data_IF_052379697657
#
_entry.id   IF_052379697657
#
_cell.length_a   1.000
_cell.length_b   1.000
_cell.length_c   1.000
_cell.angle_alpha   90.00
_cell.angle_beta   90.00
_cell.angle_gamma   90.00
#
_symmetry.space_group_name_H-M   'P 1'
#
loop_
_entity.id
_entity.type
_entity.pdbx_description
1 polymer ?
#
# COMPACT_ATOMS: atom_id res chain seq x y z
N UNK A 1 -0.90 59.44 70.33
CA UNK A 1 -1.56 58.08 69.88
C UNK A 1 -1.67 57.67 68.42
N UNK A 2 -0.09 57.81 67.91
CA UNK A 2 -0.06 57.64 66.40
C UNK A 2 -1.29 56.33 65.93
N UNK A 3 -2.13 56.59 64.83
CA UNK A 3 -2.42 55.87 64.12
C UNK A 3 -1.50 55.58 63.16
N UNK A 4 -0.83 53.92 63.27
CA UNK A 4 -0.22 53.47 61.92
C UNK A 4 -1.41 53.36 60.50
N UNK A 5 -0.93 54.63 59.91
CA UNK A 5 -1.98 54.76 58.28
C UNK A 5 -1.55 53.15 57.67
N UNK A 6 -2.21 51.85 58.01
CA UNK A 6 -1.82 50.89 56.81
C UNK A 6 -2.15 51.32 55.69
N UNK A 7 -0.67 51.97 54.84
CA UNK A 7 -0.69 51.83 53.47
C UNK A 7 -1.30 50.72 52.81
N UNK A 8 -2.64 51.13 52.18
CA UNK A 8 -3.37 50.69 51.27
C UNK A 8 -2.91 49.90 50.05
N UNK A 9 -1.50 51.08 49.74
CA UNK A 9 -0.66 50.31 48.25
C UNK A 9 0.17 48.94 48.38
N UNK A 10 0.38 48.52 49.51
CA UNK A 10 0.74 47.28 49.83
C UNK A 10 0.06 46.04 49.44
N UNK A 11 -1.05 45.90 49.45
CA UNK A 11 -1.96 44.51 49.09
C UNK A 11 -2.65 45.10 47.85
N UNK A 12 -2.56 46.34 46.87
CA UNK A 12 -2.48 46.27 45.28
C UNK A 12 -1.52 45.62 44.37
N UNK A 13 -0.69 45.24 45.20
CA UNK A 13 0.70 44.65 44.77
C UNK A 13 0.94 43.16 44.35
N UNK A 14 0.04 42.60 44.88
CA UNK A 14 -0.66 40.94 44.62
C UNK A 14 -1.00 41.84 43.17
N UNK A 15 -0.63 41.79 42.31
CA UNK A 15 -1.14 41.70 40.29
C UNK A 15 -0.37 40.27 40.49
N UNK A 16 -2.01 39.18 40.62
CA UNK A 16 -1.85 38.05 39.86
C UNK A 16 -1.37 37.95 38.26
N UNK A 17 -0.03 37.86 38.06
CA UNK A 17 0.17 37.26 36.75
C UNK A 17 -0.36 36.44 36.73
N UNK A 18 -1.65 36.50 36.00
CA UNK A 18 -2.00 35.51 35.64
C UNK A 18 -1.44 34.62 34.54
N UNK A 19 -0.64 33.78 34.17
CA UNK A 19 0.52 33.84 33.27
C UNK A 19 -1.05 32.47 32.15
N UNK A 20 -1.30 33.33 31.08
CA UNK A 20 -2.42 32.73 30.05
C UNK A 20 -1.69 31.09 30.12
N UNK A 21 -2.79 30.27 30.54
CA UNK A 21 -2.78 28.78 30.09
C UNK A 21 -2.01 28.46 28.71
N UNK A 22 -1.24 28.06 28.63
CA UNK A 22 -0.67 27.51 26.95
C UNK A 22 -1.97 25.91 27.06
N UNK A 23 -2.44 26.41 25.79
CA UNK A 23 -3.60 25.43 25.52
C UNK A 23 -2.69 24.37 24.96
N UNK A 24 -2.75 23.09 24.92
CA UNK A 24 -2.47 22.40 24.01
C UNK A 24 -3.41 22.20 23.42
N UNK A 25 -3.38 22.47 21.73
CA UNK A 25 -4.60 21.90 20.73
C UNK A 25 -4.12 20.74 19.69
N UNK A 26 -4.39 19.90 19.76
CA UNK A 26 -4.10 19.08 18.75
C UNK A 26 -5.46 18.84 17.38
N UNK A 27 -5.00 18.78 16.44
CA UNK A 27 -5.99 18.42 15.03
C UNK A 27 -6.62 17.69 15.33
N UNK A 28 -7.77 17.35 14.33
CA UNK A 28 -8.52 16.20 13.70
C UNK A 28 -7.67 15.08 13.55
N UNK A 29 -8.56 13.53 13.92
CA UNK A 29 -7.81 12.74 13.27
C UNK A 29 -7.57 12.83 11.43
N UNK A 30 -6.02 12.34 11.31
CA UNK A 30 -5.69 12.24 10.50
C UNK A 30 -5.75 10.92 9.68
N UNK A 31 -6.24 10.12 10.27
CA UNK A 31 -7.01 8.78 9.94
C UNK A 31 -7.75 9.11 8.94
N UNK A 32 -8.94 9.63 8.74
CA UNK A 32 -9.62 10.00 8.16
C UNK A 32 -9.05 10.49 6.69
N UNK A 33 -8.30 11.13 6.71
CA UNK A 33 -7.57 11.45 5.44
C UNK A 33 -6.24 10.73 4.53
N UNK A 34 -6.44 9.95 5.17
CA UNK A 34 -5.45 9.11 4.60
C UNK A 34 -5.67 7.08 4.61
N UNK A 35 -6.83 7.12 4.97
CA UNK A 35 -7.04 5.61 5.25
C UNK A 35 -8.56 5.48 5.02
N UNK A 36 -9.31 5.02 4.23
CA UNK A 36 -10.64 4.12 4.82
C UNK A 36 -10.82 3.77 5.85
N UNK A 37 -12.27 4.58 5.81
CA UNK A 37 -12.80 5.06 7.40
C UNK A 37 -14.15 3.53 6.88
N UNK A 38 -14.48 2.82 7.61
CA UNK A 38 -15.90 2.59 7.29
C UNK A 38 -16.21 1.93 9.13
N UNK A 39 -17.66 2.65 8.99
CA UNK A 39 -18.40 2.55 10.70
C UNK A 39 -18.82 0.78 10.78
N UNK A 40 -18.52 -0.18 12.28
CA UNK A 40 -19.08 -1.23 12.35
C UNK A 40 -20.19 -0.81 12.97
N UNK A 41 -21.42 -1.60 12.83
CA UNK A 41 -22.48 -2.06 13.47
C UNK A 41 -22.92 -2.45 14.58
N UNK A 42 -21.56 -3.92 14.90
CA UNK A 42 -21.55 -4.26 15.83
C UNK A 42 -20.01 -4.71 16.45
N UNK A 43 -19.75 -5.38 17.66
CA UNK A 43 -18.28 -5.20 18.12
C UNK A 43 -17.41 -5.83 17.39
N UNK A 44 -18.16 -7.11 16.44
CA UNK A 44 -17.46 -7.50 15.19
C UNK A 44 -17.84 -7.12 13.98
N UNK A 45 -17.35 -6.85 13.18
CA UNK A 45 -17.91 -7.05 11.20
C UNK A 45 -16.69 -7.24 10.34
N UNK A 46 -17.34 -7.86 8.96
CA UNK A 46 -16.59 -7.99 7.98
C UNK A 46 -16.67 -6.69 6.81
N UNK A 47 -15.12 -6.49 6.35
CA UNK A 47 -15.07 -5.41 5.39
C UNK A 47 -15.32 -6.69 4.31
N UNK A 48 -15.81 -6.36 3.05
CA UNK A 48 -15.71 -6.85 2.00
C UNK A 48 -14.57 -5.90 0.96
N UNK A 49 -14.22 -6.80 -0.01
CA UNK A 49 -13.11 -6.50 -1.06
C UNK A 49 -13.68 -7.13 -2.08
N UNK A 50 -13.76 -6.34 -3.28
CA UNK A 50 -14.16 -7.05 -4.71
C UNK A 50 -12.61 -7.75 -5.58
N UNK A 51 -12.81 -8.52 -5.94
CA UNK A 51 -11.57 -9.02 -6.90
C UNK A 51 -11.75 -9.73 -8.44
N UNK A 52 -11.26 -9.19 -9.36
CA UNK A 52 -11.78 -9.68 -10.74
C UNK A 52 -10.64 -10.93 -10.56
N UNK A 53 -10.55 -12.28 -11.58
CA UNK A 53 -9.67 -13.42 -11.33
C UNK A 53 -10.00 -13.72 -12.73
N UNK A 54 -9.05 -14.05 -13.51
CA UNK A 54 -9.14 -14.83 -14.70
C UNK A 54 -9.61 -16.28 -14.19
N UNK A 55 -10.59 -16.91 -15.12
CA UNK A 55 -10.90 -18.25 -14.49
C UNK A 55 -10.60 -19.73 -15.19
N UNK A 56 -10.01 -19.28 -16.20
CA UNK A 56 -9.22 -19.90 -17.20
C UNK A 56 -7.76 -19.84 -17.13
N UNK A 57 -6.93 -20.86 -17.53
CA UNK A 57 -5.56 -20.59 -17.88
C UNK A 57 -5.43 -20.62 -19.54
N UNK A 58 -4.80 -19.50 -20.30
CA UNK A 58 -4.39 -19.36 -21.48
C UNK A 58 -2.85 -19.03 -21.84
N UNK A 59 -2.28 -20.04 -22.39
CA UNK A 59 -0.74 -19.81 -22.03
C UNK A 59 0.22 -19.36 -21.36
N UNK A 60 0.66 -18.49 -21.35
CA UNK A 60 1.78 -17.95 -19.85
C UNK A 60 0.17 -17.20 -18.67
N UNK A 61 -1.06 -16.89 -19.11
CA UNK A 61 -1.92 -16.59 -18.37
C UNK A 61 -2.27 -17.75 -17.20
N UNK A 62 -2.25 -17.74 -16.07
CA UNK A 62 -2.78 -18.91 -15.21
C UNK A 62 -4.24 -18.30 -14.86
N UNK A 63 -5.09 -19.11 -14.56
CA UNK A 63 -6.45 -19.11 -13.87
C UNK A 63 -6.61 -18.50 -12.35
N UNK A 64 -7.18 -17.93 -11.65
CA UNK A 64 -7.20 -17.45 -10.45
C UNK A 64 -5.99 -16.03 -10.57
N UNK A 65 -5.43 -15.76 -11.25
CA UNK A 65 -4.76 -14.66 -10.86
C UNK A 65 -5.85 -13.50 -10.94
N UNK A 66 -5.04 -12.52 -10.35
CA UNK A 66 -6.00 -10.81 -9.95
C UNK A 66 -5.91 -10.27 -11.36
N UNK A 67 -7.19 -9.83 -12.06
CA UNK A 67 -7.03 -8.88 -13.29
C UNK A 67 -6.52 -7.17 -12.59
N UNK A 68 -5.88 -6.78 -12.75
CA UNK A 68 -5.48 -5.58 -12.56
C UNK A 68 -4.49 -5.27 -11.87
N UNK A 69 -3.31 -6.33 -11.66
CA UNK A 69 -2.13 -6.31 -10.87
C UNK A 69 -1.69 -5.65 -9.69
N UNK A 70 -2.59 -6.98 -9.07
CA UNK A 70 -2.38 -7.06 -7.69
C UNK A 70 -1.18 -8.74 -7.65
N UNK A 71 0.17 -8.43 -7.95
CA UNK A 71 1.49 -9.11 -8.01
C UNK A 71 1.52 -9.54 -6.45
N UNK A 72 1.55 -10.71 -6.18
CA UNK A 72 2.07 -11.47 -5.43
C UNK A 72 1.22 -13.32 -4.21
N UNK A 73 0.46 -13.19 -5.06
CA UNK A 73 -0.85 -14.35 -4.26
C UNK A 73 0.21 -15.76 -5.04
N UNK A 74 0.49 -15.58 -6.01
CA UNK A 74 1.47 -16.84 -7.04
C UNK A 74 2.50 -16.10 -7.34
N UNK A 75 3.71 -17.03 -7.29
CA UNK A 75 5.56 -16.78 -7.78
C UNK A 75 5.24 -16.80 -8.91
N UNK A 76 4.26 -16.92 -9.72
CA UNK A 76 4.16 -16.83 -11.37
C UNK A 76 2.91 -15.78 -11.42
N UNK A 77 2.52 -14.51 -10.79
CA UNK A 77 1.79 -13.34 -10.98
C UNK A 77 2.46 -12.61 -12.20
N UNK A 78 1.53 -12.57 -13.13
CA UNK A 78 1.91 -12.23 -14.92
C UNK A 78 2.30 -10.47 -15.14
N UNK A 79 2.56 -9.42 -13.80
CA UNK A 79 2.95 -8.24 -13.75
C UNK A 79 4.14 -8.00 -13.44
N UNK A 80 5.14 -9.61 -13.16
CA UNK A 80 6.59 -9.43 -12.87
C UNK A 80 7.15 -10.82 -13.24
N UNK A 81 7.63 -10.82 -14.52
CA UNK A 81 8.80 -11.85 -14.72
C UNK A 81 10.32 -11.53 -13.36
N UNK A 82 10.65 -12.45 -13.59
CA UNK A 82 11.99 -12.16 -12.54
C UNK A 82 12.88 -11.44 -12.93
N UNK A 83 12.70 -10.69 -14.31
CA UNK A 83 13.85 -9.79 -14.96
C UNK A 83 12.68 -8.50 -14.42
N UNK A 84 12.09 -8.43 -13.78
CA UNK A 84 11.78 -6.81 -13.82
C UNK A 84 10.56 -6.23 -14.87
N UNK A 85 9.97 -6.79 -16.17
CA UNK A 85 9.75 -7.05 -17.25
C UNK A 85 8.09 -7.26 -16.80
N UNK A 86 6.98 -6.63 -17.45
CA UNK A 86 5.71 -6.62 -16.85
C UNK A 86 5.28 -7.27 -18.13
N UNK A 87 4.81 -8.66 -17.52
CA UNK A 87 3.95 -9.05 -18.47
C UNK A 87 2.49 -8.54 -18.66
N UNK A 88 2.13 -7.94 -19.56
CA UNK A 88 1.27 -7.13 -19.45
C UNK A 88 0.38 -9.11 -20.59
N UNK A 89 -0.76 -9.21 -20.16
CA UNK A 89 -1.22 -10.32 -20.71
C UNK A 89 -2.56 -9.59 -21.94
N UNK A 90 -2.09 -8.91 -23.13
CA UNK A 90 -2.36 -8.43 -24.01
C UNK A 90 -3.11 -9.26 -24.70
N UNK A 91 -3.35 -10.34 -24.48
CA UNK A 91 -3.96 -11.55 -25.36
C UNK A 91 -4.81 -12.14 -24.91
N UNK A 92 -5.20 -12.42 -23.66
CA UNK A 92 -6.18 -12.94 -23.08
C UNK A 92 -7.30 -13.36 -23.40
N UNK A 93 -8.01 -11.90 -24.32
CA UNK A 93 -9.56 -12.03 -25.02
C UNK A 93 -9.08 -12.44 -26.25
N UNK A 94 -8.21 -12.28 -26.86
CA UNK A 94 -7.59 -13.18 -28.55
C UNK A 94 -7.52 -13.96 -28.65
N UNK A 95 -7.60 -14.56 -29.92
CA UNK A 95 -7.30 -15.99 -30.32
C UNK A 95 -5.94 -16.46 -30.32
N UNK A 96 -4.92 -15.43 -29.80
CA UNK A 96 -3.49 -16.06 -29.55
C UNK A 96 -3.12 -16.05 -28.40
N UNK A 97 -2.88 -17.75 -28.26
CA UNK A 97 -1.88 -17.94 -26.94
C UNK A 97 -0.28 -17.85 -26.89
N UNK A 98 0.08 -17.13 -25.98
CA UNK A 98 1.35 -16.68 -25.80
C UNK A 98 2.34 -18.27 -24.68
N UNK A 99 3.18 -18.33 -25.18
CA UNK A 99 3.72 -19.19 -24.13
C UNK A 99 3.42 -20.26 -23.43
N UNK A 100 2.73 -21.01 -24.20
CA UNK A 100 1.74 -21.97 -23.36
C UNK A 100 3.00 -23.05 -23.26
N UNK A 101 3.52 -23.20 -21.82
CA UNK A 101 4.65 -24.80 -21.93
C UNK A 101 4.20 -26.19 -21.34
N UNK A 102 4.64 -26.79 -22.52
CA UNK A 102 4.20 -28.16 -21.94
C UNK A 102 5.50 -28.74 -21.99
N UNK A 103 5.29 -29.98 -21.12
CA UNK A 103 6.36 -30.89 -20.73
C UNK A 103 6.48 -32.28 -20.81
N UNK A 104 6.72 -32.98 -21.47
CA UNK A 104 7.10 -34.59 -21.35
C UNK A 104 7.18 -35.37 -20.11
N UNK A 105 6.82 -36.23 -20.36
CA UNK A 105 7.11 -37.09 -19.38
C UNK A 105 8.93 -37.35 -19.40
N UNK A 106 9.16 -37.50 -18.67
CA UNK A 106 11.25 -37.79 -18.45
C UNK A 106 10.97 -38.58 -19.20
N UNK A 107 12.00 -39.00 -20.46
CA UNK A 107 12.59 -39.83 -20.97
C UNK A 107 12.17 -40.75 -21.68
N UNK A 108 12.50 -41.89 -22.22
CA UNK A 108 12.33 -43.23 -22.82
C UNK A 108 12.57 -42.86 -24.86
N UNK A 109 13.33 -42.11 -25.70
CA UNK A 109 13.64 -42.65 -26.85
C UNK A 109 13.36 -41.39 -27.62
N UNK A 110 13.59 -41.81 -28.95
CA UNK A 110 13.81 -40.48 -30.12
C UNK A 110 12.63 -39.96 -30.10
N UNK A 111 11.56 -40.19 -29.55
CA UNK A 111 10.14 -39.58 -29.60
C UNK A 111 9.45 -39.28 -28.47
N UNK A 112 9.26 -38.14 -28.66
CA UNK A 112 8.63 -37.07 -27.12
C UNK A 112 7.22 -36.61 -27.37
N UNK A 113 5.90 -37.03 -26.78
CA UNK A 113 4.72 -36.92 -27.22
C UNK A 113 4.43 -35.99 -25.86
N UNK A 114 4.10 -34.74 -26.16
CA UNK A 114 3.81 -33.59 -25.23
C UNK A 114 2.71 -33.83 -24.66
N UNK A 115 1.98 -33.25 -23.74
CA UNK A 115 1.09 -32.83 -23.30
C UNK A 115 -0.07 -32.08 -24.43
N UNK A 116 -1.10 -32.43 -24.05
CA UNK A 116 -2.58 -31.81 -25.55
C UNK A 116 -2.32 -30.82 -25.43
N UNK A 117 -2.20 -29.37 -26.30
CA UNK A 117 -2.16 -28.20 -26.23
C UNK A 117 -4.29 -27.63 -25.41
N UNK A 118 -3.91 -27.24 -24.07
CA UNK A 118 -4.91 -26.52 -23.90
C UNK A 118 -6.09 -25.59 -25.29
N UNK A 119 -5.46 -25.52 -25.54
CA UNK A 119 -7.10 -24.65 -26.46
C UNK A 119 -6.47 -24.98 -27.72
N UNK A 120 -8.13 -25.76 -28.40
CA UNK A 120 -8.16 -26.65 -29.62
C UNK A 120 -9.38 -26.03 -30.22
N UNK A 121 -9.34 -26.07 -31.59
CA UNK A 121 -8.74 -26.67 -33.01
C UNK A 121 -7.27 -25.42 -33.18
N UNK A 122 -6.12 -26.06 -33.17
CA UNK A 122 -4.50 -24.96 -33.43
C UNK A 122 -4.86 -24.66 -34.84
N UNK A 123 -4.24 -23.62 -35.47
CA UNK A 123 -4.10 -23.01 -36.77
C UNK A 123 -2.72 -23.26 -37.09
N UNK A 124 -2.31 -24.54 -37.66
CA UNK A 124 -0.85 -24.57 -38.07
C UNK A 124 0.05 -23.74 -38.47
N UNK A 125 -0.33 -23.33 -39.14
CA UNK A 125 0.34 -21.73 -40.02
C UNK A 125 0.64 -20.72 -38.73
N UNK A 126 0.16 -20.84 -37.53
CA UNK A 126 0.26 -19.70 -36.61
C UNK A 126 1.37 -19.90 -35.42
N UNK A 127 1.59 -21.09 -35.64
CA UNK A 127 2.22 -22.10 -34.77
C UNK A 127 3.84 -21.60 -34.59
N UNK A 128 4.30 -21.17 -33.54
CA UNK A 128 6.18 -20.98 -33.07
C UNK A 128 6.06 -21.46 -31.88
N UNK A 129 7.59 -21.75 -31.55
CA UNK A 129 7.78 -22.62 -29.93
C UNK A 129 9.64 -22.78 -30.25
N UNK A 130 9.38 -22.57 -29.20
CA UNK A 130 11.31 -22.83 -27.82
C UNK A 130 11.30 -23.98 -27.78
N UNK A 131 12.10 -25.12 -27.83
CA UNK A 131 12.40 -26.58 -27.69
C UNK A 131 13.58 -26.34 -25.94
N UNK A 132 13.26 -26.23 -25.28
CA UNK A 132 14.59 -26.64 -24.00
C UNK A 132 14.96 -27.71 -23.70
N UNK A 133 16.35 -28.05 -23.05
CA UNK A 133 16.78 -28.81 -22.72
C UNK A 133 17.34 -28.48 -21.00
N UNK A 134 16.57 -29.02 -20.49
CA UNK A 134 16.04 -27.94 -18.86
C UNK A 134 15.90 -26.97 -18.97
N UNK A 135 16.73 -26.58 -19.16
CA UNK A 135 16.76 -25.00 -18.50
C UNK A 135 17.16 -23.90 -19.83
N UNK A 136 18.25 -24.67 -20.84
CA UNK A 136 18.61 -24.17 -21.85
C UNK A 136 17.74 -24.15 -23.25
N UNK A 137 17.38 -23.07 -24.09
CA UNK A 137 16.58 -23.17 -25.38
C UNK A 137 17.63 -23.83 -26.50
N UNK A 138 17.36 -24.84 -26.96
CA UNK A 138 18.26 -25.36 -27.86
C UNK A 138 17.83 -25.26 -29.54
N UNK A 139 16.61 -25.18 -29.85
CA UNK A 139 16.16 -25.17 -31.18
C UNK A 139 14.88 -24.09 -30.84
N UNK A 140 14.44 -23.35 -32.10
CA UNK A 140 13.31 -22.81 -32.47
C UNK A 140 12.64 -23.72 -33.75
N UNK A 141 11.14 -23.66 -33.58
CA UNK A 141 9.97 -24.05 -34.64
C UNK A 141 9.30 -23.39 -35.05
N UNK A 142 9.04 -23.17 -36.14
CA UNK A 142 7.86 -22.96 -36.88
C UNK A 142 6.88 -24.05 -37.66
N UNK A 143 5.56 -23.43 -37.47
CA UNK A 143 4.93 -24.92 -38.32
C UNK A 143 3.82 -23.85 -39.14
N UNK A 144 4.15 -24.43 -40.80
CA UNK A 144 3.54 -24.39 -42.02
C UNK A 144 2.00 -24.69 -41.73
N UNK A 145 1.02 -23.40 -42.75
CA UNK A 145 -0.52 -24.18 -42.85
C UNK A 145 -0.85 -25.76 -43.22
N UNK A 146 0.40 -26.25 -44.08
CA UNK A 146 0.17 -27.39 -44.58
C UNK A 146 1.06 -28.41 -43.32
N UNK A 147 1.29 -28.00 -41.99
CA UNK A 147 1.51 -28.73 -41.32
C UNK A 147 2.75 -29.31 -41.06
N UNK A 148 4.02 -28.86 -41.63
CA UNK A 148 5.29 -28.95 -42.05
C UNK A 148 6.31 -27.80 -40.83
N UNK A 149 7.34 -28.49 -40.05
CA UNK A 149 8.20 -28.05 -39.26
C UNK A 149 9.00 -27.36 -39.50
N UNK A 150 9.85 -26.70 -39.94
CA UNK A 150 10.84 -25.94 -40.13
C UNK A 150 11.62 -25.58 -38.49
N UNK A 151 12.71 -26.29 -38.73
CA UNK A 151 13.37 -25.85 -37.17
C UNK A 151 14.91 -24.98 -37.50
N UNK A 152 15.08 -24.39 -36.54
CA UNK A 152 16.30 -23.29 -36.21
C UNK A 152 17.16 -23.93 -34.86
N UNK A 153 18.12 -24.25 -35.31
CA UNK A 153 19.31 -24.55 -34.00
C UNK A 153 19.60 -23.18 -33.27
N UNK A 154 19.56 -23.35 -31.89
CA UNK A 154 20.47 -22.22 -31.41
C UNK A 154 21.55 -22.96 -31.00
N UNK A 155 22.55 -22.76 -31.40
CA UNK A 155 24.23 -23.05 -31.26
C UNK A 155 24.15 -24.71 -31.59
N UNK A 156 25.11 -25.35 -31.16
CA UNK A 156 25.33 -26.79 -31.12
C UNK A 156 24.37 -27.95 -30.69
N UNK A 157 23.00 -28.02 -30.40
CA UNK A 157 22.28 -28.54 -29.84
C UNK A 157 22.30 -30.10 -30.64
N UNK A 158 22.91 -31.07 -29.26
CA UNK A 158 22.70 -32.37 -29.12
C UNK A 158 22.07 -32.90 -27.60
N UNK A 159 21.18 -33.85 -27.89
CA UNK A 159 20.17 -33.95 -29.11
C UNK A 159 19.63 -32.75 -29.64
N UNK A 160 19.10 -32.90 -31.09
CA UNK A 160 18.24 -31.67 -31.61
C UNK A 160 16.76 -32.75 -31.80
N UNK A 161 16.00 -32.03 -32.65
CA UNK A 161 14.47 -32.42 -33.07
C UNK A 161 14.88 -32.88 -34.78
N UNK A 162 14.57 -33.52 -35.18
CA UNK A 162 14.49 -33.16 -36.59
C UNK A 162 13.70 -33.60 -37.48
N UNK A 163 12.25 -33.36 -36.54
CA UNK A 163 10.48 -33.57 -37.22
C UNK A 163 9.86 -33.26 -36.44
N UNK A 164 8.89 -33.00 -36.53
CA UNK A 164 7.79 -33.32 -35.88
C UNK A 164 6.11 -33.13 -36.26
N UNK A 165 5.30 -33.69 -35.91
CA UNK A 165 3.92 -33.43 -35.84
C UNK A 165 3.21 -32.86 -35.21
N UNK A 166 1.93 -32.36 -35.63
CA UNK A 166 0.77 -31.62 -34.86
C UNK A 166 -0.66 -32.04 -34.96
N UNK A 167 -1.07 -32.51 -33.78
CA UNK A 167 -2.56 -32.79 -33.94
C UNK A 167 -3.78 -31.80 -34.01
N UNK A 168 -3.82 -31.21 -35.46
CA UNK A 168 -4.71 -29.46 -34.92
C UNK A 168 -5.67 -29.96 -34.09
N UNK A 169 -6.35 -31.05 -34.28
CA UNK A 169 -7.78 -31.49 -33.85
C UNK A 169 -7.87 -31.44 -32.17
N UNK A 170 -6.67 -32.55 -31.88
CA UNK A 170 -6.45 -32.59 -30.34
C UNK A 170 -4.97 -31.76 -29.90
N UNK A 171 -4.56 -31.05 -30.08
CA UNK A 171 -3.69 -30.33 -29.44
C UNK A 171 -2.36 -31.34 -29.62
N UNK A 172 -2.19 -32.47 -30.12
CA UNK A 172 -1.10 -33.62 -29.63
C UNK A 172 0.17 -32.91 -30.44
N UNK A 173 1.49 -32.86 -29.52
CA UNK A 173 2.62 -32.20 -30.36
C UNK A 173 3.65 -33.16 -30.22
N UNK A 174 4.17 -34.07 -31.04
CA UNK A 174 5.01 -34.80 -31.16
C UNK A 174 6.51 -34.81 -31.74
N UNK A 175 7.02 -34.77 -31.34
CA UNK A 175 8.66 -34.13 -31.66
C UNK A 175 9.73 -35.50 -31.73
N UNK A 176 10.53 -35.96 -33.15
CA UNK A 176 11.48 -36.72 -32.84
C UNK A 176 13.01 -36.02 -32.83
N UNK A 177 13.42 -36.84 -32.62
CA UNK A 177 15.04 -36.44 -31.96
C UNK A 177 16.17 -37.17 -32.69
N UNK A 178 17.22 -36.91 -33.13
CA UNK A 178 18.33 -37.54 -33.66
C UNK A 178 18.97 -38.46 -32.27
N UNK A 179 18.66 -38.16 -30.67
CA UNK A 179 19.02 -38.89 -29.55
C UNK A 179 18.64 -38.34 -28.50
N UNK A 180 18.22 -39.60 -27.59
CA UNK A 180 17.10 -39.17 -26.63
C UNK A 180 17.78 -38.22 -25.49
N UNK A 181 16.72 -37.51 -25.39
CA UNK A 181 17.06 -36.10 -24.52
C UNK A 181 16.66 -36.18 -23.17
N UNK A 182 17.41 -35.13 -22.45
CA UNK A 182 17.15 -35.23 -20.79
C UNK A 182 15.54 -35.32 -20.55
N UNK A 183 15.55 -34.23 -20.35
CA UNK A 183 14.29 -33.12 -19.33
C UNK A 183 13.95 -32.21 -20.61
N UNK A 184 12.90 -32.27 -21.18
CA UNK A 184 12.64 -31.63 -22.40
C UNK A 184 11.07 -31.06 -22.26
N UNK A 185 11.13 -29.30 -22.25
CA UNK A 185 10.33 -28.23 -22.22
C UNK A 185 9.85 -28.17 -23.50
N UNK A 186 8.84 -27.45 -23.97
CA UNK A 186 8.34 -26.86 -25.32
C UNK A 186 7.63 -25.18 -24.61
N UNK A 187 7.87 -24.42 -25.14
CA UNK A 187 7.18 -23.61 -25.31
C UNK A 187 6.29 -22.82 -26.63
N UNK A 188 5.13 -22.92 -26.40
CA UNK A 188 4.76 -22.50 -27.94
C UNK A 188 4.02 -21.62 -27.75
N UNK A 189 3.74 -20.96 -28.77
CA UNK A 189 2.95 -19.78 -28.72
C UNK A 189 2.12 -20.18 -30.92
N UNK A 190 0.78 -19.97 -30.31
CA UNK A 190 -0.16 -20.48 -31.84
C UNK A 190 -1.52 -19.78 -31.91
N UNK A 191 -2.22 -19.87 -32.75
CA UNK A 191 -3.38 -19.22 -32.81
C UNK A 191 -4.87 -20.53 -32.51
N UNK A 192 -5.83 -20.32 -31.72
CA UNK A 192 -6.52 -21.69 -31.77
C UNK A 192 -8.07 -20.86 -32.76
N UNK A 193 -8.57 -21.68 -32.97
CA UNK A 193 -10.39 -21.65 -33.64
C UNK A 193 -11.46 -21.31 -32.58
N UNK A 194 -11.55 -19.91 -32.39
CA UNK A 194 -12.52 -19.79 -31.54
C UNK A 194 -13.92 -19.50 -32.21
N UNK A 195 -14.16 -19.98 -33.75
CA UNK A 195 -15.20 -20.11 -33.85
C UNK A 195 -16.44 -21.01 -33.05
N UNK A 196 -17.23 -20.86 -33.25
CA UNK A 196 -18.42 -22.14 -32.55
C UNK A 196 -17.14 -22.96 -31.07
N UNK A 197 -16.81 -22.10 -30.38
CA UNK A 197 -15.75 -23.05 -29.67
C UNK A 197 -16.18 -22.58 -28.23
N UNK A 198 -16.67 -23.80 -27.55
CA UNK A 198 -16.51 -23.65 -26.20
C UNK A 198 -15.61 -23.17 -25.14
N UNK A 199 -14.67 -22.88 -25.53
CA UNK A 199 -13.40 -22.31 -24.52
C UNK A 199 -12.92 -21.38 -24.95
N UNK A 200 -14.35 -20.18 -24.42
CA UNK A 200 -13.79 -18.60 -23.90
C UNK A 200 -13.09 -18.48 -23.15
N UNK A 201 -12.33 -17.29 -22.82
CA UNK A 201 -11.45 -16.80 -21.77
C UNK A 201 -12.98 -16.49 -20.88
N UNK A 202 -12.86 -16.30 -19.59
CA UNK A 202 -13.20 -16.47 -18.18
C UNK A 202 -13.26 -15.36 -17.53
N UNK A 203 -13.57 -14.61 -16.78
CA UNK A 203 -13.51 -13.82 -16.10
C UNK A 203 -14.43 -13.69 -14.29
N UNK A 204 -13.79 -14.11 -13.42
CA UNK A 204 -14.27 -14.47 -12.24
C UNK A 204 -14.70 -13.37 -11.27
N UNK A 205 -15.49 -12.96 -10.82
CA UNK A 205 -15.66 -12.15 -10.01
C UNK A 205 -15.77 -12.60 -8.39
N UNK A 206 -15.21 -12.46 -7.96
CA UNK A 206 -14.88 -12.90 -5.83
C UNK A 206 -14.58 -11.71 -5.22
N UNK A 207 -15.58 -12.17 -4.27
CA UNK A 207 -15.63 -11.34 -3.06
C UNK A 207 -15.04 -11.99 -2.05
N UNK A 208 -14.61 -11.25 -1.37
CA UNK A 208 -13.49 -11.77 -0.31
C UNK A 208 -13.92 -10.85 1.06
N UNK A 209 -13.98 -11.13 2.42
CA UNK A 209 -14.44 -11.10 3.72
C UNK A 209 -12.95 -11.20 4.35
N UNK A 210 -12.75 -10.32 5.45
CA UNK A 210 -11.99 -10.11 6.18
C UNK A 210 -12.79 -9.58 7.34
N UNK A 211 -12.46 -10.05 9.07
CA UNK A 211 -13.16 -10.05 10.35
C UNK A 211 -12.12 -9.22 10.72
N UNK A 212 -12.66 -8.52 11.75
CA UNK A 212 -12.42 -6.92 12.29
C UNK A 212 -13.27 -6.95 13.64
N UNK A 213 -12.65 -6.92 14.59
CA UNK A 213 -12.99 -7.00 15.58
C UNK A 213 -12.87 -5.34 16.40
N UNK A 214 -13.66 -5.14 17.70
CA UNK A 214 -13.78 -3.58 17.85
C UNK A 214 -12.96 -3.76 18.98
N UNK A 215 -11.77 -3.15 19.36
CA UNK A 215 -10.87 -3.52 20.65
C UNK A 215 -11.52 -1.43 21.27
N UNK A 216 -11.25 -1.59 22.62
CA UNK A 216 -11.44 -0.76 23.50
C UNK A 216 -10.63 0.65 23.86
N UNK A 217 -10.49 1.49 23.82
CA UNK A 217 -9.69 2.30 24.44
C UNK A 217 -10.58 3.27 25.58
N UNK A 218 -9.80 3.43 26.77
CA UNK A 218 -9.88 4.08 27.88
C UNK A 218 -9.43 4.57 28.47
N UNK A 219 -9.55 6.05 28.92
CA UNK A 219 -8.66 6.96 29.62
C UNK A 219 -9.66 7.55 30.68
N UNK A 220 -8.64 7.97 32.00
CA UNK A 220 -9.23 8.65 32.73
C UNK A 220 -8.36 9.82 33.25
N UNK A 221 -9.07 11.05 33.89
CA UNK A 221 -8.46 12.16 34.39
C UNK A 221 -8.94 11.79 35.81
N UNK A 222 -8.42 12.51 36.74
CA UNK A 222 -8.77 12.78 38.61
C UNK A 222 -8.12 14.24 38.50
N UNK A 223 -8.54 14.74 39.73
CA UNK A 223 -8.04 16.23 39.41
C UNK A 223 -8.78 16.40 41.72
N UNK A 224 -7.95 17.63 41.82
CA UNK A 224 -8.40 17.52 43.29
C UNK A 224 -9.40 18.60 42.84
N UNK A 225 -10.68 19.05 44.43
CA UNK A 225 -11.39 19.41 44.49
C UNK A 225 -10.93 20.88 44.47
N UNK A 226 -9.70 21.27 45.24
CA UNK A 226 -8.99 22.64 45.73
C UNK A 226 -8.50 22.88 44.06
N UNK A 227 -7.98 22.74 43.19
CA UNK A 227 -7.48 22.64 42.36
C UNK A 227 -8.55 23.32 41.23
N UNK A 228 -9.71 22.39 40.98
CA UNK A 228 -10.87 22.76 40.55
C UNK A 228 -11.09 24.37 40.85
N UNK A 229 -11.15 24.86 42.30
CA UNK A 229 -11.84 25.73 42.85
C UNK A 229 -10.47 26.93 42.27
N UNK A 230 -9.29 26.62 42.23
CA UNK A 230 -8.65 27.76 42.16
C UNK A 230 -8.28 28.42 40.43
N UNK A 231 -8.55 27.03 39.93
CA UNK A 231 -8.58 27.16 38.33
C UNK A 231 -10.01 28.17 38.26
N UNK A 232 -11.05 28.01 38.67
CA UNK A 232 -12.24 29.18 38.62
C UNK A 232 -12.39 30.06 38.75
N UNK A 233 -11.12 30.26 40.19
CA UNK A 233 -11.24 31.89 40.83
C UNK A 233 -9.92 32.41 40.03
N UNK A 234 -9.28 32.39 39.83
CA UNK A 234 -8.13 32.70 39.34
C UNK A 234 -8.44 32.76 38.14
N UNK A 235 -8.51 31.82 37.15
CA UNK A 235 -8.61 31.95 35.01
C UNK A 235 -10.46 31.77 35.11
N UNK A 236 -11.27 31.19 35.77
CA UNK A 236 -12.45 31.09 35.18
C UNK A 236 -12.50 30.23 33.89
N UNK A 237 -11.96 29.71 34.22
CA UNK A 237 -11.49 27.92 33.68
C UNK A 237 -12.43 27.00 34.12
N UNK A 238 -12.93 26.10 33.74
CA UNK A 238 -14.13 24.89 34.17
C UNK A 238 -12.60 23.73 34.22
N UNK A 239 -12.11 22.85 34.85
CA UNK A 239 -11.23 22.23 34.88
C UNK A 239 -11.96 20.82 34.41
N UNK A 240 -13.46 20.44 34.15
CA UNK A 240 -13.65 19.57 34.26
C UNK A 240 -13.80 19.64 32.73
N UNK A 241 -14.40 20.69 31.69
CA UNK A 241 -14.17 21.16 30.61
C UNK A 241 -12.73 20.82 30.13
N UNK A 242 -11.89 21.68 30.42
CA UNK A 242 -10.51 21.79 29.69
C UNK A 242 -9.90 20.41 30.02
N UNK A 243 -10.09 19.50 31.21
CA UNK A 243 -9.36 17.90 30.84
C UNK A 243 -10.22 17.06 30.08
N UNK A 244 -11.35 17.00 29.73
CA UNK A 244 -11.81 16.48 28.85
C UNK A 244 -11.60 16.74 27.89
N UNK A 245 -11.40 17.54 26.99
CA UNK A 245 -11.17 18.26 26.11
C UNK A 245 -9.33 17.69 25.77
N UNK A 246 -8.56 17.82 26.70
CA UNK A 246 -7.20 16.84 26.60
C UNK A 246 -7.50 15.84 26.73
N UNK A 247 -8.24 15.04 27.22
CA UNK A 247 -8.56 13.60 27.11
C UNK A 247 -8.56 12.60 25.91
N UNK A 248 -9.77 14.03 24.92
CA UNK A 248 -10.18 13.77 23.82
C UNK A 248 -9.06 13.38 23.05
N UNK A 249 -8.49 14.98 23.07
CA UNK A 249 -7.13 14.87 21.93
C UNK A 249 -6.04 14.10 21.97
N UNK A 250 -5.57 13.66 23.50
CA UNK A 250 -5.08 12.58 23.80
C UNK A 250 -5.10 11.06 22.93
N UNK A 251 -6.41 10.49 23.30
CA UNK A 251 -6.75 9.36 22.80
C UNK A 251 -6.78 9.92 20.92
N UNK A 252 -7.22 10.82 20.20
CA UNK A 252 -7.39 10.61 19.18
C UNK A 252 -6.00 10.77 18.47
N UNK A 253 -4.99 11.60 18.98
CA UNK A 253 -3.31 11.22 19.21
C UNK A 253 -2.63 9.96 19.12
N UNK A 254 -3.13 8.85 19.99
CA UNK A 254 -2.70 7.57 20.01
C UNK A 254 -3.55 6.70 18.74
N UNK A 255 -4.55 7.17 19.04
CA UNK A 255 -5.03 6.20 17.23
C UNK A 255 -4.24 6.91 16.11
N UNK A 256 -4.25 8.03 15.95
CA UNK A 256 -3.38 8.83 14.70
C UNK A 256 -2.10 7.79 14.57
N UNK A 257 -1.27 7.47 15.34
CA UNK A 257 0.31 7.36 16.28
C UNK A 257 0.10 5.66 15.96
N UNK A 258 -0.80 4.95 16.26
CA UNK A 258 -1.03 3.40 16.02
C UNK A 258 -1.58 3.06 14.42
N UNK A 259 -2.04 4.34 13.82
CA UNK A 259 -2.33 3.84 12.25
C UNK A 259 -1.45 4.02 11.23
N UNK A 260 -0.24 5.10 11.71
CA UNK A 260 0.70 5.60 10.93
C UNK A 260 1.90 4.53 11.37
N UNK A 261 1.78 4.28 12.81
CA UNK A 261 2.92 2.96 13.09
C UNK A 261 2.65 1.48 12.31
N UNK A 262 1.54 1.59 12.09
CA UNK A 262 0.74 0.12 11.63
C UNK A 262 1.13 0.24 10.11
N UNK A 263 0.86 1.52 9.30
CA UNK A 263 1.38 1.88 7.61
C UNK A 263 2.88 1.34 7.80
N UNK A 264 3.33 2.12 8.34
CA UNK A 264 5.09 2.56 8.22
C UNK A 264 5.96 0.88 8.49
N UNK A 265 5.23 0.09 9.30
CA UNK A 265 5.66 -1.07 9.20
C UNK A 265 5.38 -2.19 8.28
N UNK A 266 4.23 -2.22 7.97
CA UNK A 266 3.87 -3.05 7.11
C UNK A 266 3.72 -2.28 5.38
N UNK A 267 4.62 -1.30 5.12
CA UNK A 267 4.62 -0.63 3.94
C UNK A 267 5.41 -2.09 2.61
N UNK A 268 4.28 -1.99 1.80
CA UNK A 268 4.80 -2.99 0.85
C UNK A 268 6.19 -2.58 0.16
N UNK A 269 6.42 -1.80 -0.15
CA UNK A 269 7.61 -0.97 -0.77
C UNK A 269 8.53 0.37 0.17
N UNK A 270 9.29 -0.71 0.61
CA UNK A 270 10.51 -0.02 1.25
C UNK A 270 12.33 0.72 0.56
N UNK A 271 12.44 1.42 0.44
CA UNK A 271 13.36 2.39 -0.10
C UNK A 271 14.39 2.73 0.56
N UNK A 272 15.66 3.57 0.48
CA UNK A 272 16.49 3.89 1.35
C UNK A 272 16.88 5.54 0.38
N UNK A 273 17.44 6.50 1.13
CA UNK A 273 18.36 7.84 -0.14
C UNK A 273 18.81 8.07 1.53
N UNK A 274 20.27 8.08 0.82
CA UNK A 274 21.48 8.68 1.69
C UNK A 274 22.04 10.03 0.69
N UNK A 275 22.18 11.23 1.93
CA UNK A 275 22.77 12.46 1.47
C UNK A 275 23.90 11.99 0.83
N UNK A 276 24.72 11.44 1.40
CA UNK A 276 26.03 11.36 1.21
C UNK A 276 26.72 10.84 0.25
N UNK A 277 25.31 10.03 -0.62
CA UNK A 277 25.61 9.36 -1.99
C UNK A 277 25.28 9.67 -3.22
N UNK A 278 24.11 10.64 -2.44
CA UNK A 278 22.41 11.49 -3.48
C UNK A 278 23.76 11.97 -4.21
N UNK A 279 23.22 12.11 -5.57
CA UNK A 279 23.66 12.69 -6.70
C UNK A 279 24.20 14.12 -6.88
N UNK A 280 24.80 14.94 -7.41
CA UNK A 280 24.61 16.58 -7.47
C UNK A 280 26.11 16.75 -6.48
N UNK A 281 26.41 18.38 -6.32
CA UNK A 281 27.94 18.70 -6.06
C UNK A 281 27.00 19.63 -4.91
N UNK A 282 26.27 20.23 -5.20
CA UNK A 282 25.25 21.20 -4.51
C UNK A 282 23.92 20.52 -3.39
N UNK A 283 24.05 21.02 -2.16
CA UNK A 283 23.05 20.62 -1.34
C UNK A 283 21.52 20.56 -2.25
N UNK A 284 20.83 21.54 -2.99
CA UNK A 284 20.18 21.82 -3.68
C UNK A 284 20.33 20.58 -4.70
N UNK A 285 21.03 20.17 -5.17
CA UNK A 285 20.62 19.11 -6.31
C UNK A 285 20.43 17.64 -5.53
N UNK A 286 21.31 17.48 -4.21
CA UNK A 286 20.88 16.04 -3.67
C UNK A 286 19.70 16.54 -3.13
N UNK A 287 19.14 17.15 -2.68
CA UNK A 287 17.67 17.04 -2.14
C UNK A 287 16.25 17.29 -3.27
N UNK A 288 16.87 18.07 -4.52
CA UNK A 288 16.26 17.48 -5.60
C UNK A 288 16.29 16.13 -6.30
N UNK A 289 17.49 15.13 -5.72
CA UNK A 289 17.29 13.96 -6.06
C UNK A 289 16.80 12.99 -4.78
N UNK A 290 16.59 13.57 -3.49
CA UNK A 290 15.23 13.22 -2.96
C UNK A 290 13.96 13.05 -3.71
N UNK A 291 13.69 14.32 -4.29
CA UNK A 291 12.67 14.35 -5.04
C UNK A 291 12.32 13.25 -6.10
N UNK A 292 13.17 13.04 -6.49
CA UNK A 292 13.32 12.22 -7.71
C UNK A 292 12.94 11.06 -7.24
N UNK A 293 13.26 10.47 -6.18
CA UNK A 293 13.47 8.96 -5.23
C UNK A 293 11.76 9.30 -4.78
N UNK A 294 11.50 10.00 -4.48
CA UNK A 294 9.97 10.04 -4.20
C UNK A 294 9.03 9.75 -4.94
N UNK A 295 9.41 10.23 -6.18
CA UNK A 295 8.92 10.29 -7.69
C UNK A 295 8.79 8.77 -7.90
N UNK A 296 9.60 7.81 -8.40
CA UNK A 296 10.34 6.92 -8.85
C UNK A 296 9.54 5.74 -7.35
N UNK A 297 8.98 5.92 -6.80
CA UNK A 297 8.67 5.08 -4.93
C UNK A 297 6.88 5.37 -5.63
N UNK A 298 6.24 6.89 -5.93
CA UNK A 298 4.83 6.97 -6.24
C UNK A 298 4.87 6.16 -7.49
N UNK A 299 5.99 5.89 -8.37
CA UNK A 299 5.69 5.15 -9.91
C UNK A 299 5.66 3.47 -9.45
N UNK A 300 6.37 3.02 -8.07
CA UNK A 300 5.98 1.84 -8.31
C UNK A 300 5.10 1.07 -7.07
N UNK A 301 4.41 2.11 -6.05
CA UNK A 301 2.92 1.97 -5.68
C UNK A 301 2.59 2.24 -7.21
N UNK A 302 2.41 2.97 -8.40
CA UNK A 302 1.26 3.12 -9.30
C UNK A 302 1.18 1.45 -10.06
N UNK A 303 2.71 1.16 -10.57
CA UNK A 303 2.54 -0.26 -11.08
C UNK A 303 2.39 -1.12 -10.45
N UNK A 304 2.57 -1.53 -8.67
CA UNK A 304 1.84 -2.38 -7.93
C UNK A 304 0.40 -2.48 -7.86
N UNK A 305 0.00 -1.52 -7.65
CA UNK A 305 -1.68 -1.05 -7.64
C UNK A 305 -2.77 -1.04 -8.79
N UNK A 306 -1.93 -0.58 -9.75
CA UNK A 306 -2.75 -0.21 -11.41
C UNK A 306 -3.48 0.80 -11.22
N UNK A 307 -3.87 1.49 -9.77
CA UNK A 307 -4.95 2.90 -9.88
C UNK A 307 -4.49 3.88 -9.56
N UNK A 308 -3.09 3.70 -9.10
CA UNK A 308 -2.49 5.18 -9.16
C UNK A 308 -1.37 5.36 -8.54
N UNK A 309 -0.65 6.77 -8.74
CA UNK A 309 0.30 6.45 -7.36
C UNK A 309 -0.24 7.59 -6.43
N UNK A 310 0.88 7.22 -5.13
CA UNK A 310 0.90 8.20 -3.98
C UNK A 310 0.21 8.64 -4.30
N UNK A 311 -0.83 9.86 -3.74
CA UNK A 311 -1.52 10.89 -3.46
C UNK A 311 -1.13 11.64 -2.21
N UNK A 312 -0.47 11.02 -1.21
CA UNK A 312 -0.37 11.79 0.00
C UNK A 312 0.85 11.07 0.76
N UNK A 313 1.67 12.07 1.57
CA UNK A 313 2.97 11.98 2.33
C UNK A 313 2.81 12.35 3.62
N UNK A 314 3.31 11.62 4.46
CA UNK A 314 3.69 11.77 6.03
C UNK A 314 5.26 11.83 6.63
N UNK A 315 5.69 13.11 6.82
CA UNK A 315 6.93 12.66 7.47
C UNK A 315 7.36 13.46 8.29
N UNK A 316 8.14 13.50 9.51
CA UNK A 316 8.77 14.73 10.50
C UNK A 316 8.92 16.15 9.71
N UNK A 317 9.51 17.17 10.80
CA UNK A 317 9.48 18.55 10.29
C UNK A 317 10.53 18.52 9.87
N UNK A 318 11.88 17.68 10.27
CA UNK A 318 13.40 18.00 9.36
C UNK A 318 13.31 17.74 7.85
N UNK A 319 12.16 16.72 7.53
CA UNK A 319 12.49 16.39 6.32
C UNK A 319 10.93 16.97 5.22
N UNK A 320 10.28 17.49 6.23
CA UNK A 320 9.24 18.61 5.35
C UNK A 320 10.03 19.65 5.00
N UNK A 321 10.97 20.32 5.66
CA UNK A 321 11.68 21.85 5.61
C UNK A 321 12.40 21.68 4.22
N UNK A 322 13.21 20.34 3.82
CA UNK A 322 13.49 20.25 2.80
C UNK A 322 12.73 19.86 1.58
N UNK A 323 11.15 19.62 1.54
CA UNK A 323 10.58 20.21 0.87
C UNK A 323 9.70 21.19 0.34
N UNK A 324 9.29 21.94 1.69
CA UNK A 324 9.44 23.21 1.61
C UNK A 324 10.46 24.45 0.75
N UNK A 325 12.07 23.88 1.56
CA UNK A 325 12.62 24.96 0.50
C UNK A 325 13.69 24.32 -1.11
N UNK A 326 13.27 23.02 -0.74
CA UNK A 326 14.19 22.27 -2.05
C UNK A 326 13.12 22.50 -3.51
N UNK A 327 12.19 22.35 -3.48
CA UNK A 327 10.70 21.89 -4.41
C UNK A 327 10.55 23.58 -4.96
N UNK A 328 10.48 23.53 -6.10
CA UNK A 328 10.22 25.06 -7.16
C UNK A 328 8.38 24.20 -8.05
N UNK A 329 8.13 23.23 -6.64
CA UNK A 329 6.76 23.03 -7.29
C UNK A 329 6.00 22.82 -5.75
N UNK A 330 6.44 23.62 -4.74
CA UNK A 330 5.84 23.51 -3.32
C UNK A 330 4.75 24.64 -3.52
N UNK A 331 3.52 24.29 -3.11
CA UNK A 331 2.72 25.49 -3.03
C UNK A 331 2.11 25.12 -1.69
N UNK A 332 2.12 25.82 -0.62
CA UNK A 332 1.40 25.92 0.54
C UNK A 332 0.09 25.91 0.89
N UNK A 333 -0.22 25.93 2.22
CA UNK A 333 -1.84 25.20 2.23
C UNK A 333 -2.18 27.12 2.30
N UNK A 334 -3.45 27.21 2.28
CA UNK A 334 -4.18 28.64 2.37
C UNK A 334 -4.14 28.63 3.65
N UNK A 335 -4.11 29.88 3.98
CA UNK A 335 -3.69 30.35 5.50
C UNK A 335 -4.61 30.12 5.84
N UNK A 336 -5.94 29.82 5.73
CA UNK A 336 -7.10 29.20 6.38
C UNK A 336 -7.32 28.15 6.60
N UNK A 337 -6.17 27.39 6.02
CA UNK A 337 -5.92 25.81 6.53
C UNK A 337 -4.45 25.74 7.40
N UNK A 338 -3.83 26.85 7.32
CA UNK A 338 -2.84 26.28 8.00
C UNK A 338 -3.48 26.74 9.81
N UNK A 339 -3.61 25.89 10.13
CA UNK A 339 -3.60 26.17 11.64
C UNK A 339 -2.71 25.61 12.54
N UNK A 340 -1.84 26.56 13.24
CA UNK A 340 -0.60 26.27 13.96
C UNK A 340 -1.63 25.45 15.48
N UNK A 341 -1.41 24.12 14.93
CA UNK A 341 -1.92 23.35 15.80
C UNK A 341 -1.11 21.80 16.38
N UNK A 342 -0.64 22.32 17.79
CA UNK A 342 0.48 20.79 18.13
C UNK A 342 0.15 19.36 18.25
N UNK A 343 0.10 19.19 17.17
CA UNK A 343 0.44 17.96 16.24
C UNK A 343 0.54 17.59 14.56
N UNK A 344 -0.27 16.63 14.15
CA UNK A 344 -0.52 16.18 12.78
C UNK A 344 -0.92 17.70 11.92
N UNK A 345 0.07 18.28 11.02
CA UNK A 345 -0.04 19.77 10.36
C UNK A 345 -0.05 18.83 9.25
N UNK A 346 -1.25 19.68 8.21
CA UNK A 346 -1.29 19.94 6.85
C UNK A 346 -0.26 21.09 6.46
N UNK A 347 0.45 20.88 5.55
CA UNK A 347 1.61 22.01 5.11
C UNK A 347 1.37 22.46 3.75
N UNK A 348 1.10 21.48 3.01
CA UNK A 348 0.75 22.37 1.62
C UNK A 348 0.48 20.45 0.35
N UNK A 349 0.82 21.17 -0.71
CA UNK A 349 0.53 19.98 -1.68
C UNK A 349 2.70 20.50 -2.83
N UNK A 350 2.95 19.14 -2.42
CA UNK A 350 4.11 19.49 -3.33
C UNK A 350 3.76 18.68 -4.74
N UNK A 351 4.25 19.42 -5.82
CA UNK A 351 4.07 19.12 -7.26
C UNK A 351 2.31 19.44 -7.73
N UNK A 352 1.78 19.92 -6.36
CA UNK A 352 -0.21 19.97 -6.88
C UNK A 352 -0.36 18.89 -6.70
N UNK A 353 0.64 17.39 -6.42
CA UNK A 353 -0.07 16.24 -6.41
C UNK A 353 -0.19 15.37 -5.44
N UNK A 354 0.73 15.50 -4.35
CA UNK A 354 1.13 15.04 -3.23
C UNK A 354 0.52 15.94 -1.75
N UNK A 355 0.12 15.47 -1.11
CA UNK A 355 -0.76 16.48 0.21
C UNK A 355 0.65 16.20 1.37
N UNK A 356 1.45 16.83 1.49
CA UNK A 356 2.26 16.82 2.24
C UNK A 356 1.63 17.02 3.85
N UNK A 357 1.86 16.27 4.97
CA UNK A 357 1.44 16.27 6.69
C UNK A 357 3.34 16.11 7.48
N UNK A 358 2.97 16.92 7.95
CA UNK A 358 4.18 17.05 8.77
C UNK A 358 3.66 16.77 10.26
N UNK A 359 4.20 15.70 10.77
CA UNK A 359 4.13 15.24 12.32
C UNK A 359 5.35 15.35 12.80
N UNK A 360 5.20 16.01 13.90
CA UNK A 360 6.31 16.20 14.86
C UNK A 360 7.02 15.01 15.88
N UNK A 361 5.99 14.16 16.26
CA UNK A 361 6.45 12.85 16.47
C UNK A 361 6.84 11.64 15.42
N UNK A 362 6.61 11.93 14.16
CA UNK A 362 7.58 10.84 13.23
C UNK A 362 8.66 10.71 13.15
N UNK A 363 9.24 9.42 13.24
CA UNK A 363 10.60 9.47 13.12
C UNK A 363 11.38 10.39 12.60
N UNK A 364 12.36 11.29 12.67
CA UNK A 364 13.18 12.32 12.01
C UNK A 364 13.94 11.77 10.18
N UNK A 365 14.09 10.52 10.41
CA UNK A 365 14.84 10.32 9.16
C UNK A 365 14.09 8.84 8.19
N UNK A 366 12.29 9.31 8.43
CA UNK A 366 11.79 8.65 7.30
C UNK A 366 10.63 9.57 6.36
N UNK A 367 9.89 8.95 5.73
CA UNK A 367 8.99 9.49 4.87
C UNK A 367 8.27 8.50 4.89
N UNK A 368 6.51 8.55 5.02
CA UNK A 368 5.77 7.36 4.49
C UNK A 368 4.70 8.09 3.43
N UNK A 369 4.48 7.66 2.47
CA UNK A 369 3.53 7.84 1.43
C UNK A 369 2.92 6.57 1.46
N UNK A 370 1.40 6.62 0.47
CA UNK A 370 0.50 5.55 0.03
C UNK A 370 -0.31 7.04 -0.66
N UNK A 371 -1.53 5.53 -1.11
CA UNK A 371 -2.90 6.07 -1.86
C UNK A 371 -3.82 5.87 -1.38
N UNK A 372 -4.89 6.50 -1.63
CA UNK A 372 -6.28 6.55 -1.04
C UNK A 372 -7.02 7.05 -2.13
N UNK A 373 -7.81 6.05 -2.86
CA UNK A 373 -8.43 6.43 -3.78
C UNK A 373 -9.99 7.10 -3.02
N UNK A 374 -10.73 7.52 -4.18
CA UNK A 374 -11.68 8.32 -4.01
C UNK A 374 -13.45 7.58 -3.11
N UNK A 375 -13.15 5.93 -3.92
CA UNK A 375 -13.90 5.44 -3.07
C UNK A 375 -13.57 4.56 -1.89
N UNK A 376 -14.09 4.24 -1.38
CA UNK A 376 -14.03 3.85 0.52
C UNK A 376 -12.79 2.59 0.35
N UNK A 377 -13.65 1.77 -1.04
CA UNK A 377 -12.85 0.67 -1.51
C UNK A 377 -11.33 0.17 -2.36
N UNK A 378 -11.15 1.44 -2.37
CA UNK A 378 -9.63 1.99 -2.73
C UNK A 378 -8.86 2.57 -2.37
N UNK A 379 -8.94 1.94 -0.66
CA UNK A 379 -7.57 1.59 0.32
C UNK A 379 -6.98 0.78 0.68
N UNK A 380 -6.11 0.65 1.21
CA UNK A 380 -5.37 -0.89 1.30
C UNK A 380 -5.57 -1.02 3.12
N UNK A 381 -6.02 -0.16 4.13
CA UNK A 381 -6.06 0.04 5.14
C UNK A 381 -7.38 0.69 5.70
N UNK A 382 -8.29 -0.22 6.57
CA UNK A 382 -9.27 -0.05 7.53
C UNK A 382 -9.19 0.59 8.82
N UNK A 383 -9.79 2.13 8.83
CA UNK A 383 -10.11 2.55 10.43
C UNK A 383 -11.54 2.02 10.44
N UNK A 384 -12.10 1.24 11.24
CA UNK A 384 -13.14 0.88 11.22
C UNK A 384 -14.30 1.60 13.03
N UNK A 385 -14.29 2.55 13.06
CA UNK A 385 -14.90 3.01 14.18
C UNK A 385 -16.65 2.25 14.53
N UNK A 386 -16.35 1.98 16.20
CA UNK A 386 -17.59 1.29 16.72
C UNK A 386 -18.67 1.85 17.33
N UNK A 387 -17.82 2.43 18.26
CA UNK A 387 -18.34 3.12 19.65
C UNK A 387 -17.22 5.06 19.47
N UNK A 388 -18.16 5.85 18.97
CA UNK A 388 -17.74 7.19 18.82
C UNK A 388 -17.26 7.69 20.50
N UNK A 389 -16.31 8.65 20.52
CA UNK A 389 -16.10 9.30 21.86
C UNK A 389 -17.18 9.13 22.86
N UNK A 390 -17.43 8.42 23.67
CA UNK A 390 -18.39 8.38 24.87
C UNK A 390 -17.60 9.16 26.00
N UNK A 391 -18.56 10.03 27.17
CA UNK A 391 -17.97 10.43 28.24
C UNK A 391 -18.88 10.25 29.30
N UNK A 392 -17.76 9.54 30.70
CA UNK A 392 -18.54 9.28 31.39
C UNK A 392 -18.59 10.76 32.37
N UNK A 393 -20.07 10.30 33.25
CA UNK A 393 -20.21 11.39 34.11
C UNK A 393 -19.46 12.04 35.22
N UNK A 394 -18.82 12.56 35.65
CA UNK A 394 -18.28 12.76 37.56
C UNK A 394 -18.33 11.79 37.96
N UNK A 395 -17.42 11.32 38.37
CA UNK A 395 -17.64 10.45 39.91
C UNK A 395 -16.52 10.89 41.23
N UNK A 396 -17.39 10.96 42.32
CA UNK A 396 -16.64 11.41 43.23
C UNK A 396 -15.82 10.13 43.99
N UNK A 397 -14.63 10.38 44.43
CA UNK A 397 -14.36 8.76 45.33
C UNK A 397 -14.63 8.84 46.11
N UNK A 398 -15.12 8.19 47.00
CA UNK A 398 -15.47 8.21 48.54
C UNK A 398 -14.46 8.62 49.80
N UNK A 399 -13.28 7.91 49.04
CA UNK A 399 -12.12 7.70 50.05
C UNK A 399 -11.42 8.97 49.75
N UNK A 400 -11.10 9.55 48.51
CA UNK A 400 -10.03 11.07 48.75
C UNK A 400 -10.99 12.07 48.06
N UNK A 401 -11.74 11.99 47.87
CA UNK A 401 -13.03 13.27 47.76
C UNK A 401 -12.55 13.77 46.33
N UNK A 402 -11.68 12.74 45.17
CA UNK A 402 -11.19 13.88 43.94
C UNK A 402 -12.09 13.59 43.05
N UNK A 403 -12.60 14.24 42.54
CA UNK A 403 -13.75 13.78 41.39
C UNK A 403 -12.64 13.27 39.90
N UNK A 404 -13.32 12.31 39.28
CA UNK A 404 -13.03 11.23 38.25
C UNK A 404 -13.86 11.67 37.22
N UNK A 405 -13.58 11.90 35.95
CA UNK A 405 -13.73 11.42 34.56
C UNK A 405 -13.04 10.60 33.42
N UNK A 406 -14.26 9.74 32.83
CA UNK A 406 -13.51 8.95 31.88
C UNK A 406 -13.55 8.80 30.90
N UNK A 407 -13.12 8.74 29.86
CA UNK A 407 -13.48 8.93 28.39
C UNK A 407 -12.74 7.27 27.69
N UNK A 408 -14.20 6.91 26.44
CA UNK A 408 -14.13 5.85 25.92
C UNK A 408 -13.98 5.78 24.47
N UNK A 409 -13.21 4.92 23.83
CA UNK A 409 -13.99 4.65 22.52
C UNK A 409 -13.71 3.62 21.90
N UNK A 410 -14.54 2.67 21.14
CA UNK A 410 -14.14 1.52 20.63
C UNK A 410 -13.86 1.51 19.07
N UNK A 411 -12.91 1.10 18.91
CA UNK A 411 -12.88 0.74 17.05
C UNK A 411 -12.21 -0.27 16.97
N UNK A 412 -12.07 -0.84 15.39
CA UNK A 412 -11.61 -1.56 14.72
C UNK A 412 -10.68 -1.45 13.53
N UNK A 413 -9.31 -1.64 13.59
CA UNK A 413 -8.48 -1.56 12.61
C UNK A 413 -7.86 -3.02 12.25
N UNK A 414 -8.03 -3.03 10.40
CA UNK A 414 -7.17 -3.83 9.52
C UNK A 414 -6.46 -3.37 8.06
N UNK A 415 -5.41 -3.81 7.97
CA UNK A 415 -4.60 -3.75 7.24
C UNK A 415 -5.17 -5.28 5.92
N UNK A 416 -5.93 -5.02 4.92
CA UNK A 416 -5.86 -5.78 3.87
C UNK A 416 -5.29 -6.98 3.15
N UNK A 417 -4.83 -7.93 2.95
CA UNK A 417 -4.12 -8.86 2.77
C UNK A 417 -3.39 -8.18 1.86
N UNK A 418 -3.31 -7.51 0.82
CA UNK A 418 -2.80 -6.50 -0.26
C UNK A 418 -2.82 -5.40 0.00
N UNK A 419 -3.05 -4.72 1.07
CA UNK A 419 -3.23 -3.67 1.29
C UNK A 419 -1.58 -2.97 1.54
N UNK A 420 -0.66 -3.62 1.68
CA UNK A 420 0.53 -3.34 2.13
C UNK A 420 1.11 -2.82 0.80
N UNK A 421 0.85 -2.88 -0.49
CA UNK A 421 1.47 -2.30 -1.37
C UNK A 421 0.73 -0.92 -1.77
N UNK A 422 -0.64 -0.42 -1.28
CA UNK A 422 -0.61 0.76 -1.20
C UNK A 422 0.41 1.90 -0.64
N UNK A 423 0.96 1.59 0.46
CA UNK A 423 2.05 2.54 1.00
C UNK A 423 3.29 1.87 0.86
N UNK A 424 4.01 3.26 0.77
CA UNK A 424 6.14 2.92 0.80
C UNK A 424 6.27 3.67 1.83
N UNK A 425 7.22 2.86 2.31
CA UNK A 425 8.46 3.85 3.33
C UNK A 425 9.82 4.00 2.90
N UNK A 426 10.10 5.50 3.01
CA UNK A 426 11.20 5.92 2.47
C UNK A 426 12.41 6.31 3.83
N UNK A 427 13.49 5.69 4.12
CA UNK A 427 14.30 5.68 4.85
C UNK A 427 15.48 6.99 4.38
N UNK A 428 15.56 8.17 5.14
CA UNK A 428 16.93 9.14 4.65
C UNK A 428 17.97 9.26 5.42
N UNK A 429 18.77 9.14 5.33
CA UNK A 429 20.24 9.17 6.04
C UNK A 429 20.93 10.46 5.53
N UNK A 430 21.91 10.23 6.72
CA UNK A 430 22.83 11.74 6.49
C UNK A 430 22.68 13.11 5.97
N UNK A 431 21.15 12.90 6.53
CA UNK A 431 20.98 14.87 5.41
C UNK A 431 21.23 15.81 6.87
N UNK A 432 21.39 17.10 6.05
CA UNK A 432 22.08 18.27 6.94
C UNK A 432 20.73 18.92 6.91
N UNK A 433 20.49 19.61 8.25
CA UNK A 433 18.98 21.00 8.34
C UNK A 433 20.23 22.26 8.41
#
# INVERSE_FOLDING_TARGET
MNEVSTDTGDVAQFKRISIPLVRRIYPQLIANKIVSVQPLLGPTGLVYYLRFRYSSNKGATRGASNIGGFPGDDANSLMQRADGTANLDIFYTSQFIQNETSSTDAGAGVQSVFAPLEHTPVLAGTMTGTIYDGATAIQTFTVSAGGTFTFSDIGTPSPKVTSGTLGTTTGELVLNWNGAPGSNNVVVSYEYNMECNQDLPEINLVIESEEIAAKTRKLKAVWSYEAQQDLRSQHNLDAEAELTAVLAQEINLEIDREVLTDLRNNAGTVSAWDFNTALGETIKEKYESLYVKVVEISNVIHRKTLRGGANWIVTSPEVASIFETATAGFAPAPSETFTSSLGIQYVGTVNNRWRLYKDPLFPSNQLLMGYKGDSYMDSGYFYCPYVPLTQTPVVLDPESFCPRKGILTRYGKKLLREGAKFYARLSIANFVI
#
